data_IF_362332243147
#
_entry.id   IF_362332243147
#
_cell.length_a   1.000
_cell.length_b   1.000
_cell.length_c   1.000
_cell.angle_alpha   90.00
_cell.angle_beta   90.00
_cell.angle_gamma   90.00
#
_symmetry.space_group_name_H-M   'P 1'
#
loop_
_entity.id
_entity.type
_entity.pdbx_description
1 polymer ?
#
# COMPACT_ATOMS: atom_id res chain seq x y z
N UNK A 1 -2.89 6.22 -31.48
CA UNK A 1 -3.36 5.41 -31.83
C UNK A 1 -1.82 4.18 -31.52
N UNK A 2 -1.10 5.25 -32.53
CA UNK A 2 0.53 4.30 -32.87
C UNK A 2 1.40 4.17 -31.71
N UNK A 3 1.17 4.98 -30.80
CA UNK A 3 1.90 5.34 -29.57
C UNK A 3 1.94 4.23 -29.06
N UNK A 4 0.87 3.37 -28.62
CA UNK A 4 -0.37 2.32 -27.53
C UNK A 4 0.24 0.94 -28.47
N UNK A 5 0.24 0.87 -29.81
CA UNK A 5 0.93 -0.54 -30.44
C UNK A 5 2.53 -0.88 -30.26
N UNK A 6 2.99 0.29 -30.33
CA UNK A 6 4.24 0.18 -29.54
C UNK A 6 4.57 -0.23 -28.56
N UNK A 7 3.93 0.53 -27.52
CA UNK A 7 3.96 0.01 -25.69
C UNK A 7 3.38 -1.83 -25.37
N UNK A 8 2.47 -2.20 -26.32
CA UNK A 8 2.35 -3.35 -25.93
C UNK A 8 3.47 -4.20 -26.78
N UNK A 9 4.15 -3.98 -27.99
CA UNK A 9 5.64 -4.66 -28.26
C UNK A 9 6.34 -4.51 -27.65
N UNK A 10 6.88 -3.25 -27.00
CA UNK A 10 7.52 -2.92 -25.60
C UNK A 10 7.52 -3.46 -24.39
N UNK A 11 6.45 -4.08 -24.25
CA UNK A 11 6.59 -5.23 -22.82
C UNK A 11 6.85 -6.41 -23.40
N UNK A 12 7.88 -6.55 -23.68
CA UNK A 12 8.41 -7.78 -23.84
C UNK A 12 8.52 -8.85 -22.62
N UNK A 13 7.55 -9.94 -23.00
CA UNK A 13 7.23 -11.36 -21.78
C UNK A 13 7.58 -11.70 -20.60
N UNK A 14 9.32 -10.85 -20.26
CA UNK A 14 10.41 -11.02 -19.69
C UNK A 14 10.56 -10.32 -18.29
N UNK A 15 9.82 -8.92 -18.41
CA UNK A 15 9.77 -7.82 -17.47
C UNK A 15 8.61 -8.27 -16.41
N UNK A 16 7.68 -8.99 -16.22
CA UNK A 16 6.55 -9.22 -15.64
C UNK A 16 7.20 -9.42 -14.10
N UNK A 17 6.53 -8.75 -12.94
CA UNK A 17 7.00 -9.86 -11.42
C UNK A 17 6.75 -10.50 -10.97
N UNK A 18 5.51 -10.82 -10.98
CA UNK A 18 5.23 -12.17 -10.64
C UNK A 18 3.91 -12.92 -11.54
N UNK A 19 3.63 -12.94 -12.42
CA UNK A 19 2.10 -13.19 -13.25
C UNK A 19 1.60 -14.54 -12.16
N UNK A 20 0.64 -14.95 -13.05
CA UNK A 20 -0.28 -15.71 -12.47
C UNK A 20 0.54 -17.33 -13.18
N UNK A 21 1.34 -18.17 -12.63
CA UNK A 21 1.35 -19.18 -13.20
C UNK A 21 0.31 -20.48 -13.48
N UNK A 22 -0.57 -20.29 -13.00
CA UNK A 22 -1.69 -21.13 -13.13
C UNK A 22 -2.85 -21.13 -14.81
N UNK A 23 -2.08 -19.34 -15.05
CA UNK A 23 -3.07 -18.88 -16.36
C UNK A 23 -2.19 -19.56 -17.69
N UNK A 24 -0.92 -20.05 -17.68
CA UNK A 24 -0.55 -20.68 -18.48
C UNK A 24 -1.26 -22.27 -19.27
N UNK A 25 -1.44 -22.88 -18.26
CA UNK A 25 -2.61 -24.25 -18.44
C UNK A 25 -3.82 -24.10 -18.86
N UNK A 26 -4.56 -22.69 -19.04
CA UNK A 26 -5.78 -22.41 -19.66
C UNK A 26 -5.75 -23.44 -20.92
N UNK A 27 -6.97 -23.91 -21.40
CA UNK A 27 -6.81 -23.68 -22.78
C UNK A 27 -6.75 -23.06 -23.94
N UNK A 28 -7.35 -21.08 -23.15
CA UNK A 28 -7.24 -20.39 -23.98
C UNK A 28 -6.47 -19.12 -23.52
N UNK A 29 -5.43 -19.46 -22.93
CA UNK A 29 -4.23 -19.03 -22.46
C UNK A 29 -3.97 -17.73 -22.79
N UNK A 30 -3.38 -17.82 -24.05
CA UNK A 30 -3.15 -16.56 -25.15
C UNK A 30 -4.19 -15.79 -25.30
N UNK A 31 -5.78 -15.87 -25.13
CA UNK A 31 -6.66 -14.51 -25.06
C UNK A 31 -6.55 -13.87 -23.47
N UNK A 32 -6.28 -14.75 -22.76
CA UNK A 32 -6.07 -14.46 -21.20
C UNK A 32 -4.73 -13.45 -20.74
N UNK A 33 -4.08 -13.33 -21.83
CA UNK A 33 -2.74 -12.69 -21.64
C UNK A 33 -2.85 -11.53 -22.24
N UNK A 34 -3.74 -11.81 -23.30
CA UNK A 34 -4.02 -10.26 -24.25
C UNK A 34 -5.38 -9.32 -23.08
N UNK A 35 -5.98 -10.10 -22.83
CA UNK A 35 -6.95 -9.44 -22.22
C UNK A 35 -6.22 -8.93 -20.65
N UNK A 36 -5.27 -9.94 -20.13
CA UNK A 36 -4.79 -9.21 -19.12
C UNK A 36 -3.98 -8.00 -19.49
N UNK A 37 -3.38 -7.82 -20.50
CA UNK A 37 -2.91 -6.43 -21.08
C UNK A 37 -3.84 -5.46 -20.93
N UNK A 38 -4.62 -5.79 -21.82
CA UNK A 38 -5.64 -4.62 -22.34
C UNK A 38 -6.72 -4.09 -20.89
N UNK A 39 -6.73 -5.13 -19.41
CA UNK A 39 -7.38 -5.00 -18.73
C UNK A 39 -6.44 -4.24 -17.35
N UNK A 40 -4.78 -4.21 -17.76
CA UNK A 40 -4.00 -3.32 -17.06
C UNK A 40 -3.94 -1.68 -17.40
N UNK A 41 -3.97 -1.87 -19.21
CA UNK A 41 -3.94 -0.63 -19.36
C UNK A 41 -5.80 0.02 -19.26
N UNK A 42 -6.23 -0.30 -18.92
CA UNK A 42 -7.44 0.63 -19.12
C UNK A 42 -7.80 0.67 -17.50
N UNK A 43 -6.99 -0.22 -16.85
CA UNK A 43 -6.95 0.16 -14.87
C UNK A 43 -6.33 1.34 -14.96
N UNK A 44 -4.60 1.76 -15.66
CA UNK A 44 -3.64 2.57 -15.72
C UNK A 44 -4.51 3.81 -16.18
N UNK A 45 -5.19 3.83 -17.34
CA UNK A 45 -5.60 5.22 -17.60
C UNK A 45 -6.80 5.68 -16.66
N UNK A 46 -7.71 4.89 -16.39
CA UNK A 46 -8.93 4.98 -15.55
C UNK A 46 -8.37 5.67 -14.18
N UNK A 47 -7.75 5.09 -13.47
CA UNK A 47 -6.92 5.48 -12.17
C UNK A 47 -6.13 7.22 -12.08
N UNK A 48 -5.71 7.22 -13.37
CA UNK A 48 -4.67 8.22 -13.79
C UNK A 48 -5.98 9.43 -14.29
N UNK A 49 -6.82 9.17 -14.89
CA UNK A 49 -7.60 10.14 -15.28
C UNK A 49 -8.67 10.59 -13.85
N UNK A 50 -8.90 9.60 -13.03
CA UNK A 50 -9.39 9.91 -11.70
C UNK A 50 -8.46 11.08 -10.89
N UNK A 51 -7.29 10.18 -10.69
CA UNK A 51 -6.61 11.88 -9.96
C UNK A 51 -6.51 13.03 -10.60
N UNK A 52 -6.31 13.03 -11.72
CA UNK A 52 -6.10 14.15 -12.51
C UNK A 52 -7.54 15.24 -12.25
N UNK A 53 -8.61 14.45 -12.46
CA UNK A 53 -9.82 15.24 -12.07
C UNK A 53 -9.83 15.30 -10.55
N UNK A 54 -9.70 14.75 -9.36
CA UNK A 54 -9.17 14.83 -8.29
C UNK A 54 -10.98 14.24 -7.73
N UNK A 55 -11.03 12.90 -8.62
CA UNK A 55 -12.90 12.25 -8.92
C UNK A 55 -12.41 10.87 -7.10
N UNK A 56 -12.11 11.35 -6.51
CA UNK A 56 -11.98 10.41 -5.22
C UNK A 56 -13.25 9.66 -4.78
N UNK A 57 -14.59 9.86 -5.69
CA UNK A 57 -15.83 9.40 -5.48
C UNK A 57 -16.44 9.80 -6.96
N UNK A 58 -16.97 8.61 -7.17
CA UNK A 58 -17.13 6.85 -7.32
C UNK A 58 -15.95 6.46 -7.94
N UNK A 59 -15.33 7.13 -8.32
CA UNK A 59 -14.19 6.50 -9.24
C UNK A 59 -13.16 5.68 -8.77
N UNK A 60 -12.35 6.61 -7.68
CA UNK A 60 -11.62 5.89 -7.15
C UNK A 60 -11.36 4.21 -6.73
N UNK A 61 -12.62 4.09 -5.59
CA UNK A 61 -12.95 2.99 -5.65
C UNK A 61 -13.06 1.94 -6.14
N UNK A 62 -14.02 2.11 -7.11
CA UNK A 62 -14.22 1.23 -8.28
C UNK A 62 -13.13 1.23 -9.43
N UNK A 63 -12.57 1.83 -9.51
CA UNK A 63 -11.16 1.43 -10.42
C UNK A 63 -9.82 0.83 -9.52
N UNK A 64 -10.09 0.86 -8.04
CA UNK A 64 -9.03 0.08 -7.02
C UNK A 64 -9.75 -1.20 -7.40
N UNK A 65 -10.70 -1.54 -6.93
CA UNK A 65 -11.28 -2.69 -7.23
C UNK A 65 -11.35 -3.47 -7.99
N UNK A 66 -10.93 -2.77 -9.32
CA UNK A 66 -10.41 -3.53 -10.81
C UNK A 66 -9.10 -3.67 -10.33
N UNK A 67 -8.33 -3.31 -10.11
CA UNK A 67 -6.75 -3.56 -9.18
C UNK A 67 -7.07 -4.73 -8.59
N UNK A 68 -7.59 -4.48 -7.61
CA UNK A 68 -7.68 -5.90 -6.73
C UNK A 68 -8.20 -7.16 -7.57
N UNK A 69 -9.48 -6.97 -8.42
CA UNK A 69 -9.54 -8.16 -9.47
C UNK A 69 -8.44 -8.89 -10.24
N UNK A 70 -7.91 -7.48 -10.73
CA UNK A 70 -6.83 -7.96 -11.48
C UNK A 70 -5.52 -8.42 -11.12
N UNK A 71 -4.73 -8.43 -10.53
CA UNK A 71 -4.08 -8.68 -9.04
C UNK A 71 -4.58 -10.23 -8.74
N UNK A 72 -5.71 -10.76 -8.32
CA UNK A 72 -6.26 -11.91 -8.26
C UNK A 72 -6.09 -12.93 -8.87
N UNK A 73 -6.75 -12.36 -10.25
CA UNK A 73 -6.91 -12.98 -11.96
C UNK A 73 -5.57 -13.02 -12.20
N UNK A 74 -4.74 -12.33 -12.40
CA UNK A 74 -3.33 -12.54 -13.46
C UNK A 74 -2.34 -12.24 -12.47
N UNK A 75 -2.24 -12.05 -11.13
CA UNK A 75 -1.32 -12.06 -10.47
C UNK A 75 -0.39 -10.59 -10.73
N UNK A 76 1.05 -10.12 -10.30
CA UNK A 76 1.41 -8.74 -10.40
C UNK A 76 2.19 -8.54 -11.97
N UNK A 77 1.29 -8.96 -13.18
CA UNK A 77 1.18 -8.98 -14.29
C UNK A 77 1.78 -7.74 -14.77
N UNK A 78 2.47 -6.48 -14.24
CA UNK A 78 3.44 -5.50 -14.60
C UNK A 78 4.67 -5.29 -14.26
N UNK A 79 4.80 -4.23 -14.97
CA UNK A 79 6.66 -4.22 -14.45
C UNK A 79 6.97 -3.25 -13.12
N UNK A 80 8.08 -3.59 -12.61
CA UNK A 80 8.75 -3.45 -11.07
C UNK A 80 8.43 -1.54 -11.21
N UNK A 81 8.47 -0.91 -12.07
CA UNK A 81 8.12 0.31 -12.52
C UNK A 81 7.15 0.61 -12.19
N UNK A 82 6.13 0.08 -12.67
CA UNK A 82 4.71 0.21 -12.45
C UNK A 82 3.76 0.07 -11.09
N UNK A 83 4.66 -1.01 -10.76
CA UNK A 83 4.74 -1.65 -9.38
C UNK A 83 4.67 -0.59 -8.40
N UNK A 84 6.01 0.24 -8.23
CA UNK A 84 6.35 1.22 -7.85
C UNK A 84 5.28 2.49 -7.54
N UNK A 85 4.93 3.01 -9.18
CA UNK A 85 4.15 3.90 -9.11
C UNK A 85 3.30 4.10 -8.40
N UNK A 86 2.75 2.72 -8.42
CA UNK A 86 0.97 2.15 -7.83
C UNK A 86 1.43 2.56 -6.49
N UNK A 87 2.26 1.75 -5.50
CA UNK A 87 3.10 1.82 -4.31
C UNK A 87 2.63 3.51 -3.95
N UNK A 88 3.17 4.18 -4.49
CA UNK A 88 3.60 5.39 -4.47
C UNK A 88 2.42 6.45 -4.66
N UNK A 89 1.25 6.50 -5.64
CA UNK A 89 0.10 6.88 -5.62
C UNK A 89 -0.61 6.58 -5.06
N UNK A 90 -0.63 5.31 -4.32
CA UNK A 90 -1.90 4.69 -2.97
C UNK A 90 -1.42 6.30 -1.96
N UNK A 91 0.26 5.94 -1.47
CA UNK A 91 0.82 6.59 -0.05
C UNK A 91 0.33 7.71 -0.30
N UNK A 92 0.67 8.49 -1.46
CA UNK A 92 0.01 9.82 -2.12
C UNK A 92 -1.41 10.05 -1.71
N UNK A 93 -2.78 9.33 -1.81
CA UNK A 93 -3.79 9.39 -1.86
C UNK A 93 -3.99 9.57 -0.72
N UNK A 94 -3.67 8.54 0.47
CA UNK A 94 -3.16 8.45 2.24
C UNK A 94 -2.63 9.84 2.33
N UNK A 95 -1.88 10.64 2.29
CA UNK A 95 -1.78 12.14 2.56
C UNK A 95 -2.47 13.08 2.04
N UNK A 96 -3.14 12.89 1.57
CA UNK A 96 -4.62 14.02 1.14
C UNK A 96 -5.36 14.35 2.30
N UNK A 97 -5.38 15.95 3.10
CA UNK A 97 -5.87 16.02 3.50
C UNK A 97 -7.56 15.77 3.19
N UNK A 98 -8.48 15.37 4.86
CA UNK A 98 -9.60 15.03 5.09
C UNK A 98 -10.10 13.83 4.01
N UNK A 99 -9.19 13.11 3.79
CA UNK A 99 -9.69 11.93 2.86
C UNK A 99 -10.74 11.14 3.95
N UNK A 100 -11.38 10.49 3.44
CA UNK A 100 -12.88 9.72 4.27
C UNK A 100 -11.95 8.28 4.35
N UNK A 101 -12.64 7.68 5.43
CA UNK A 101 -12.19 6.61 5.95
C UNK A 101 -12.42 5.12 4.97
N UNK A 102 -13.29 5.21 4.02
CA UNK A 102 -13.53 4.18 2.81
C UNK A 102 -12.39 4.21 2.19
N UNK A 103 -12.09 5.83 1.35
CA UNK A 103 -10.81 5.52 0.41
C UNK A 103 -9.56 4.87 1.22
N UNK A 104 -9.56 5.68 2.56
CA UNK A 104 -8.60 5.32 3.59
C UNK A 104 -8.67 3.51 3.44
N UNK A 105 -9.14 3.19 4.17
CA UNK A 105 -9.55 1.85 3.89
C UNK A 105 -8.94 1.31 2.52
N UNK A 106 -9.49 1.62 1.12
CA UNK A 106 -9.13 0.81 -0.19
C UNK A 106 -7.66 1.10 0.08
N UNK A 107 -6.69 2.26 0.25
CA UNK A 107 -5.59 2.54 -0.12
C UNK A 107 -4.78 1.16 0.77
N UNK A 108 -5.83 1.34 2.26
CA UNK A 108 -4.56 0.12 3.15
C UNK A 108 -4.98 -1.02 2.54
N UNK A 109 -6.20 -1.66 1.61
CA UNK A 109 -6.25 -3.13 1.37
C UNK A 109 -5.50 -2.99 0.16
N UNK A 110 -5.20 -2.35 -0.76
CA UNK A 110 -4.43 -2.30 -2.13
C UNK A 110 -3.02 -2.25 -1.54
N UNK A 111 -2.18 -0.93 -0.84
CA UNK A 111 -1.30 -1.37 -0.32
C UNK A 111 -0.89 -2.64 -0.29
N UNK A 112 -1.55 -3.20 1.26
CA UNK A 112 -1.60 -4.54 1.31
C UNK A 112 -1.26 -5.39 0.63
N UNK A 113 -2.21 -5.14 -0.38
CA UNK A 113 -1.95 -6.39 -1.47
C UNK A 113 -0.71 -5.94 -2.54
N UNK A 114 -0.31 -5.07 -2.70
CA UNK A 114 0.65 -4.78 -3.47
C UNK A 114 2.45 -5.36 -2.36
N UNK A 115 2.33 -5.16 -1.06
CA UNK A 115 3.30 -5.13 -0.72
C UNK A 115 3.57 -5.94 0.33
N UNK A 116 2.79 -6.97 0.45
CA UNK A 116 2.22 -8.60 0.96
C UNK A 116 3.85 -9.63 0.55
N UNK A 117 4.05 -9.18 -0.90
CA UNK A 117 5.45 -9.71 -1.48
C UNK A 117 6.72 -9.05 -1.48
N UNK A 118 7.20 -9.12 -0.10
CA UNK A 118 8.35 -8.32 0.22
C UNK A 118 9.82 -8.20 -0.79
N UNK A 119 9.81 -9.85 -1.52
CA UNK A 119 10.76 -10.08 -2.41
C UNK A 119 10.97 -9.86 -3.32
N UNK A 120 10.02 -9.29 -4.45
CA UNK A 120 9.61 -8.66 -5.28
C UNK A 120 9.77 -7.19 -5.49
N UNK A 121 9.58 -6.36 -4.04
CA UNK A 121 10.82 -4.83 -4.32
C UNK A 121 11.66 -5.04 -3.17
N UNK A 122 12.84 -4.61 -3.41
CA UNK A 122 13.89 -3.69 -2.57
C UNK A 122 13.68 -3.03 -1.46
N UNK A 123 14.38 -3.02 -0.44
CA UNK A 123 14.34 -1.85 -0.11
C UNK A 123 14.74 -0.53 -0.51
N UNK A 124 15.67 -0.79 -1.06
CA UNK A 124 16.50 -0.10 -1.79
C UNK A 124 15.54 0.89 -2.92
N UNK A 125 14.96 0.38 -3.29
CA UNK A 125 13.52 0.83 -4.83
C UNK A 125 12.62 1.93 -4.02
N UNK A 126 12.41 1.63 -2.46
CA UNK A 126 11.13 2.19 -1.37
C UNK A 126 11.11 2.20 -0.51
N UNK A 127 11.15 3.47 -0.48
CA UNK A 127 11.10 4.32 1.12
C UNK A 127 9.37 4.54 1.75
N UNK A 128 9.32 4.36 2.72
CA UNK A 128 7.66 4.68 2.87
C UNK A 128 8.35 5.82 4.19
N UNK A 129 7.62 7.13 4.26
CA UNK A 129 7.12 7.55 5.65
C UNK A 129 5.98 7.12 6.39
N UNK A 130 6.57 6.34 7.75
CA UNK A 130 6.08 6.00 8.67
C UNK A 130 4.94 6.91 9.34
N UNK A 131 5.14 8.08 8.89
CA UNK A 131 4.36 9.23 9.76
C UNK A 131 2.74 8.87 9.19
N UNK A 132 2.93 8.97 7.74
CA UNK A 132 1.73 8.87 7.10
C UNK A 132 0.72 7.75 7.69
N UNK A 133 1.26 6.22 7.99
CA UNK A 133 0.32 5.51 8.65
C UNK A 133 0.45 5.61 9.92
N UNK A 134 1.25 6.38 10.90
CA UNK A 134 1.17 6.68 12.02
C UNK A 134 -0.29 7.47 12.58
N UNK A 135 -0.20 8.45 11.33
CA UNK A 135 -1.70 9.30 11.68
C UNK A 135 -3.17 8.99 11.28
N UNK A 136 -2.76 7.73 10.37
CA UNK A 136 -4.11 7.03 10.76
C UNK A 136 -4.31 5.80 11.71
N UNK A 137 -3.42 5.36 11.87
CA UNK A 137 -3.56 4.86 13.08
C UNK A 137 -3.79 5.36 14.58
N UNK A 138 -2.87 6.69 14.60
CA UNK A 138 -3.87 7.61 15.63
C UNK A 138 -5.15 8.18 15.78
N UNK A 139 -5.89 8.07 14.26
CA UNK A 139 -7.01 8.54 14.35
C UNK A 139 -7.88 7.57 14.40
N UNK A 140 -7.79 6.01 14.10
CA UNK A 140 -8.75 4.99 14.06
C UNK A 140 -8.40 3.95 15.05
N UNK A 141 -7.29 4.20 15.90
CA UNK A 141 -7.57 3.16 16.51
C UNK A 141 -7.78 3.85 18.22
N UNK A 142 -6.75 5.13 18.29
CA UNK A 142 -6.59 5.74 19.54
C UNK A 142 -7.14 7.50 19.92
N UNK A 143 -8.04 7.34 19.53
CA UNK A 143 -9.24 8.65 19.26
C UNK A 143 -10.10 8.58 19.94
N UNK A 144 -9.77 8.96 21.08
CA UNK A 144 -10.76 9.11 22.10
C UNK A 144 -12.08 9.93 22.01
N UNK A 145 -11.85 10.68 21.07
CA UNK A 145 -12.64 12.10 21.26
C UNK A 145 -14.46 11.16 20.77
N UNK A 146 -15.66 11.78 21.45
CA UNK A 146 -17.06 11.51 21.99
C UNK A 146 -17.71 11.87 20.33
N UNK A 147 -16.92 12.67 19.17
CA UNK A 147 -17.56 12.98 17.81
C UNK A 147 -17.03 11.68 17.23
N UNK A 148 -15.87 10.83 17.22
CA UNK A 148 -15.59 9.66 16.50
C UNK A 148 -16.41 8.73 17.03
N UNK A 149 -17.15 8.43 18.47
CA UNK A 149 -18.39 7.46 17.50
C UNK A 149 -19.29 7.73 17.00
N UNK A 150 -19.32 8.88 15.99
CA UNK A 150 -20.47 9.24 15.43
C UNK A 150 -20.38 8.90 13.89
N UNK A 151 -18.73 8.55 13.97
CA UNK A 151 -18.19 8.53 12.54
C UNK A 151 -18.29 6.91 12.17
N UNK A 152 -19.06 6.71 10.98
CA UNK A 152 -19.57 5.21 10.64
C UNK A 152 -18.31 5.24 10.01
N UNK A 153 -17.31 4.13 10.47
CA UNK A 153 -15.79 3.51 10.07
C UNK A 153 -16.41 2.83 9.26
N UNK A 154 -15.45 2.32 7.90
CA UNK A 154 -15.95 1.01 7.51
C UNK A 154 -15.71 0.14 7.95
N UNK A 155 -16.48 -1.28 7.92
CA UNK A 155 -16.43 -2.46 8.44
C UNK A 155 -14.48 -2.53 7.77
N UNK A 156 -14.14 -3.55 8.86
CA UNK A 156 -12.58 -4.18 8.95
C UNK A 156 -11.57 -2.76 9.08
N UNK A 157 -12.45 -1.60 8.72
CA UNK A 157 -10.96 -0.64 8.53
C UNK A 157 -9.75 -0.83 9.21
N UNK A 158 -10.05 -1.30 10.76
CA UNK A 158 -8.90 -1.20 11.71
C UNK A 158 -7.97 -2.29 10.74
N UNK A 159 -8.49 -3.76 10.96
CA UNK A 159 -7.59 -4.90 10.58
C UNK A 159 -6.52 -4.66 8.96
N UNK A 160 -7.41 -3.89 7.92
CA UNK A 160 -6.81 -3.16 7.26
C UNK A 160 -6.09 -2.81 6.83
N UNK A 161 -5.97 -1.52 8.15
CA UNK A 161 -4.78 -0.92 8.30
C UNK A 161 -3.76 -1.30 9.12
N UNK A 162 -4.31 -2.30 10.31
CA UNK A 162 -3.16 -3.44 10.62
C UNK A 162 -2.25 -3.99 9.44
N UNK A 163 -2.47 -4.46 8.53
CA UNK A 163 -2.16 -5.42 7.65
C UNK A 163 -0.86 -4.57 6.64
N UNK A 164 -1.87 -3.19 6.19
CA UNK A 164 -0.79 -2.24 5.44
C UNK A 164 0.22 -1.60 6.10
N UNK A 165 0.14 -1.32 7.42
CA UNK A 165 1.33 -1.26 8.42
C UNK A 165 2.24 -2.39 8.70
N UNK A 166 1.88 -3.10 8.43
CA UNK A 166 3.00 -4.76 8.79
C UNK A 166 3.86 -4.86 7.46
N UNK A 167 2.73 -4.65 6.07
CA UNK A 167 3.01 -4.70 4.95
C UNK A 167 4.10 -3.91 4.62
N UNK A 168 4.15 -2.50 4.53
CA UNK A 168 5.03 -1.26 5.02
C UNK A 168 6.32 -0.95 5.37
N UNK A 169 6.22 -1.89 6.75
CA UNK A 169 7.13 -2.02 7.76
C UNK A 169 8.20 -2.24 7.56
N UNK A 170 8.79 -2.65 6.28
CA UNK A 170 10.15 -3.59 6.29
C UNK A 170 10.66 -1.98 5.05
N UNK A 171 10.07 -1.72 4.46
CA UNK A 171 10.08 -0.38 3.65
C UNK A 171 10.32 1.11 4.43
N UNK A 172 10.28 1.01 5.76
CA UNK A 172 10.41 2.44 6.74
C UNK A 172 12.24 2.52 6.19
N UNK A 173 12.00 4.28 6.50
CA UNK A 173 13.58 4.75 6.58
C UNK A 173 14.71 4.09 7.32
N UNK A 174 16.17 4.08 7.04
CA UNK A 174 16.68 3.35 8.51
C UNK A 174 16.86 4.29 9.20
N UNK A 175 16.66 5.62 9.56
CA UNK A 175 16.29 6.73 10.21
C UNK A 175 15.31 6.46 11.14
N UNK A 176 13.96 5.43 10.92
CA UNK A 176 12.63 5.78 10.91
C UNK A 176 12.70 5.00 12.90
N UNK A 177 13.44 3.94 12.69
CA UNK A 177 13.72 3.48 14.49
C UNK A 177 14.31 4.87 15.48
N UNK A 178 15.17 5.69 15.05
CA UNK A 178 15.79 6.58 16.17
C UNK A 178 14.17 7.11 15.84
N UNK A 179 13.88 7.86 15.02
CA UNK A 179 12.37 8.84 15.18
C UNK A 179 11.45 8.79 15.92
N UNK A 180 11.15 7.20 15.50
CA UNK A 180 9.78 6.37 16.59
C UNK A 180 10.28 6.01 17.80
N UNK A 181 11.45 5.85 18.14
CA UNK A 181 11.53 6.00 19.58
C UNK A 181 11.87 7.67 20.46
N UNK A 182 12.55 8.51 19.78
CA UNK A 182 12.39 9.49 19.97
C UNK A 182 10.85 10.49 20.41
N UNK A 183 9.88 9.87 19.25
CA UNK A 183 8.28 10.37 19.49
C UNK A 183 8.00 9.99 20.62
N UNK A 184 7.87 8.54 21.27
CA UNK A 184 7.33 7.59 22.17
C UNK A 184 8.22 7.79 23.63
N UNK A 185 8.98 8.30 23.38
CA UNK A 185 10.24 7.66 24.62
C UNK A 185 9.84 8.87 25.52
N UNK A 186 9.07 10.05 25.44
CA UNK A 186 8.24 10.60 26.44
C UNK A 186 7.34 9.84 27.01
N UNK A 187 6.32 8.91 26.93
CA UNK A 187 5.20 8.10 26.81
C UNK A 187 5.70 7.19 27.29
N UNK A 188 7.11 6.16 27.76
CA UNK A 188 7.53 5.31 28.43
C UNK A 188 7.10 5.34 30.07
N UNK A 189 6.68 6.13 30.79
CA UNK A 189 6.60 6.29 31.88
C UNK A 189 5.43 5.53 32.75
N UNK A 190 6.16 4.34 33.23
CA UNK A 190 4.97 2.80 33.46
C UNK A 190 4.15 3.33 34.66
N UNK A 191 4.05 4.38 34.87
CA UNK A 191 2.87 4.90 36.07
C UNK A 191 1.67 5.77 35.26
N UNK A 192 1.97 6.08 33.74
CA UNK A 192 0.93 7.17 33.07
C UNK A 192 0.33 6.05 32.14
N UNK A 193 -1.05 6.58 32.09
CA UNK A 193 -1.94 5.80 30.88
C UNK A 193 -1.39 5.33 29.51
N UNK A 194 -0.74 6.45 29.38
CA UNK A 194 -0.06 6.76 27.49
C UNK A 194 1.06 5.33 27.53
N UNK A 195 1.38 4.85 28.48
CA UNK A 195 2.07 3.53 28.39
C UNK A 195 1.90 3.08 27.40
N UNK A 196 0.30 2.21 27.29
CA UNK A 196 -0.34 1.59 26.97
C UNK A 196 0.02 1.19 25.44
N UNK A 197 -0.90 2.74 25.06
CA UNK A 197 -0.50 3.35 23.42
C UNK A 197 0.58 3.25 23.52
N UNK A 198 1.81 3.70 23.88
CA UNK A 198 3.27 3.73 23.68
C UNK A 198 3.83 2.70 23.06
N UNK A 199 3.52 1.26 24.30
CA UNK A 199 3.90 0.18 23.58
C UNK A 199 3.09 -0.43 22.21
N UNK A 200 1.75 -0.10 22.42
CA UNK A 200 0.89 -0.83 21.22
C UNK A 200 1.48 0.06 19.56
N UNK A 201 1.60 1.58 19.61
CA UNK A 201 2.75 2.48 18.93
C UNK A 201 3.84 1.26 18.68
N UNK A 202 4.51 1.13 19.26
CA UNK A 202 6.25 0.47 19.10
C UNK A 202 6.07 -0.44 18.30
N UNK A 203 5.42 -1.69 18.92
CA UNK A 203 4.98 -3.16 18.67
C UNK A 203 4.57 -2.84 16.82
N UNK A 204 3.55 -1.65 16.41
CA UNK A 204 3.09 -1.59 15.04
C UNK A 204 4.69 -1.36 13.91
N UNK A 205 5.02 0.00 14.90
CA UNK A 205 5.80 0.57 13.99
C UNK A 205 6.97 0.18 13.89
N UNK A 206 8.20 -0.42 14.91
CA UNK A 206 9.74 -0.17 15.23
C UNK A 206 9.91 -1.33 13.92
N UNK A 207 10.88 -1.39 13.14
CA UNK A 207 11.20 -2.63 12.27
C UNK A 207 12.17 -3.03 12.63
N UNK A 208 11.58 -4.18 12.56
CA UNK A 208 12.53 -5.46 13.02
C UNK A 208 13.18 -6.48 12.02
N UNK A 209 13.21 -6.07 10.92
CA UNK A 209 13.55 -6.61 9.77
C UNK A 209 14.33 -5.72 8.82
N UNK A 210 15.59 -5.35 9.64
CA UNK A 210 16.60 -4.85 8.85
C UNK A 210 17.73 -5.47 8.31
N UNK A 211 18.60 -5.36 7.01
CA UNK A 211 19.27 -6.01 6.67
C UNK A 211 20.77 -5.75 7.51
N UNK A 212 21.90 -6.93 7.64
CA UNK A 212 23.14 -6.89 8.33
C UNK A 212 23.64 -5.72 8.44
N UNK A 213 24.04 -5.08 7.47
CA UNK A 213 24.56 -3.50 6.91
C UNK A 213 23.39 -2.71 7.94
N UNK A 214 22.82 -2.83 8.23
CA UNK A 214 22.11 -1.55 9.28
C UNK A 214 21.44 -2.34 10.54
N UNK A 215 21.73 -3.41 11.07
CA UNK A 215 21.72 -3.36 12.25
C UNK A 215 22.06 -2.98 13.51
N UNK A 216 23.03 -1.55 13.39
CA UNK A 216 23.23 -0.45 14.09
C UNK A 216 22.27 -0.05 14.19
N UNK A 217 22.07 0.43 13.22
CA UNK A 217 20.66 1.29 13.04
C UNK A 217 18.66 0.75 13.37
N UNK A 218 18.84 -0.34 13.60
CA UNK A 218 17.83 -1.56 14.35
C UNK A 218 17.63 -1.66 15.51
N UNK A 219 17.44 -2.82 15.88
CA UNK A 219 17.26 -3.68 17.11
C UNK A 219 18.41 -4.21 17.25
#
# INVERSE_FOLDING_TARGET
MHDSEQYIEAMGHDNFQKPNVYNKFLPFHDAVHQQSLQSFKEICENISRIIQLRELRPGFPLWSSKLQQFISLYGLCFTKSDHLKFIHLYLSVLSVPDLNYSNAKTCFDILDELLNKSRLIQRDDLIVDWRILYTWVKLILFNNDENYSLLALPNDVEKSLLYCVRSCRPYFSATATREILDEFRPWLCPFDSAFSDAMCYLDLFLPVHLPPKLHDQGF
#
